data_IF_492058862124
#
_entry.id   IF_492058862124
#
_cell.length_a   1.000
_cell.length_b   1.000
_cell.length_c   1.000
_cell.angle_alpha   90.00
_cell.angle_beta   90.00
_cell.angle_gamma   90.00
#
_symmetry.space_group_name_H-M   'P 1'
#
loop_
_entity.id
_entity.type
_entity.pdbx_description
1 polymer ?
#
# COMPACT_ATOMS: atom_id res chain seq x y z
N UNK A 1 1.08 7.35 -17.37
CA UNK A 1 2.17 7.30 -17.13
C UNK A 1 2.28 7.35 -15.80
N UNK A 2 1.84 8.64 -15.21
CA UNK A 2 1.84 8.92 -13.83
C UNK A 2 0.95 8.09 -12.80
N UNK A 3 0.40 7.24 -13.39
CA UNK A 3 -0.12 6.56 -11.83
C UNK A 3 0.59 4.87 -12.02
N UNK A 4 1.73 4.66 -12.97
CA UNK A 4 2.71 3.65 -12.82
C UNK A 4 3.76 4.30 -11.85
N UNK A 5 4.59 5.61 -12.46
CA UNK A 5 5.60 6.23 -11.63
C UNK A 5 4.66 6.20 -10.04
N UNK A 6 3.40 6.34 -9.66
CA UNK A 6 2.79 6.91 -8.43
C UNK A 6 3.10 5.29 -7.15
N UNK A 7 2.89 4.01 -8.51
CA UNK A 7 2.44 2.74 -7.36
C UNK A 7 3.82 2.70 -7.50
N UNK A 8 5.11 2.92 -8.47
CA UNK A 8 6.03 2.34 -8.08
C UNK A 8 6.91 2.71 -7.12
N UNK A 9 6.79 4.26 -7.20
CA UNK A 9 7.12 5.00 -5.87
C UNK A 9 6.82 4.51 -4.30
N UNK A 10 5.67 4.62 -4.42
CA UNK A 10 4.61 3.73 -3.21
C UNK A 10 5.27 2.91 -2.73
N UNK A 11 5.20 2.08 -4.02
CA UNK A 11 5.91 0.26 -3.59
C UNK A 11 7.30 0.23 -3.26
N UNK A 12 8.44 1.33 -3.98
CA UNK A 12 9.60 1.61 -3.32
C UNK A 12 9.87 2.06 -2.11
N UNK A 13 9.62 3.48 -1.71
CA UNK A 13 9.53 4.10 -0.72
C UNK A 13 9.07 3.06 0.93
N UNK A 14 7.65 3.09 0.54
CA UNK A 14 6.97 1.46 1.47
C UNK A 14 8.23 0.35 1.92
N UNK A 15 8.32 -0.04 0.93
CA UNK A 15 9.58 -1.18 1.20
C UNK A 15 11.07 -0.45 2.06
N UNK A 16 11.49 0.30 1.75
CA UNK A 16 12.41 0.75 1.85
C UNK A 16 12.47 1.11 3.32
N UNK A 17 11.29 1.92 4.01
CA UNK A 17 10.94 2.42 4.95
C UNK A 17 10.74 1.20 5.82
N UNK A 18 9.88 0.29 5.16
CA UNK A 18 9.57 -1.19 6.41
C UNK A 18 10.76 -1.66 6.63
N UNK A 19 11.86 -1.75 6.70
CA UNK A 19 13.21 -2.09 6.86
C UNK A 19 13.58 -1.29 8.12
N UNK A 20 13.26 -0.35 8.23
CA UNK A 20 13.93 0.44 9.19
C UNK A 20 12.80 1.01 10.22
N UNK A 21 11.40 0.90 10.45
CA UNK A 21 10.33 1.62 10.95
C UNK A 21 9.26 0.02 11.03
N UNK A 22 8.35 0.01 11.87
CA UNK A 22 7.25 -0.91 12.18
C UNK A 22 6.36 -0.60 10.55
N UNK A 23 5.46 -1.54 10.29
CA UNK A 23 4.77 -1.60 9.30
C UNK A 23 3.11 -0.86 8.89
N UNK A 24 3.42 0.08 10.76
CA UNK A 24 2.59 1.73 10.00
C UNK A 24 3.64 2.39 9.22
N UNK A 25 4.57 2.58 9.09
CA UNK A 25 5.05 3.58 8.07
C UNK A 25 4.72 3.39 6.54
N UNK A 26 4.07 2.50 6.03
CA UNK A 26 3.32 2.46 4.82
C UNK A 26 2.70 3.17 4.63
N UNK A 27 1.85 4.10 5.35
CA UNK A 27 0.80 4.93 5.46
C UNK A 27 1.37 6.54 5.37
N UNK A 28 2.20 6.59 6.00
CA UNK A 28 3.28 8.10 5.80
C UNK A 28 4.37 7.86 4.13
N UNK A 29 4.13 6.41 3.68
CA UNK A 29 4.74 6.20 2.46
C UNK A 29 4.28 6.54 1.13
N UNK A 30 3.08 5.90 1.51
CA UNK A 30 1.92 6.09 1.04
C UNK A 30 0.92 7.65 0.22
N UNK A 31 1.17 7.87 1.66
CA UNK A 31 0.59 9.55 1.77
C UNK A 31 1.23 10.47 1.40
N UNK A 32 2.72 10.48 1.63
CA UNK A 32 3.35 11.04 0.90
C UNK A 32 3.95 11.51 -0.46
N UNK A 33 4.02 10.00 -1.41
CA UNK A 33 3.68 9.97 -2.55
C UNK A 33 2.62 10.26 -2.67
N UNK A 34 1.49 10.10 -2.76
CA UNK A 34 0.47 10.43 -3.39
C UNK A 34 0.15 11.98 -3.10
N UNK A 35 1.02 12.83 -2.43
CA UNK A 35 0.84 14.24 -2.64
C UNK A 35 2.30 14.54 -2.86
N UNK A 36 2.72 14.37 -3.22
CA UNK A 36 4.38 14.44 -4.87
C UNK A 36 3.54 14.33 -5.92
N UNK A 37 3.29 13.00 -6.07
CA UNK A 37 3.05 12.27 -7.50
C UNK A 37 1.65 12.13 -7.16
N UNK A 38 0.27 13.46 -8.32
CA UNK A 38 -0.94 13.27 -8.07
C UNK A 38 -1.11 12.06 -9.65
N UNK A 39 -2.24 11.36 -9.76
CA UNK A 39 -2.38 10.30 -11.00
C UNK A 39 -3.92 10.81 -10.68
N UNK A 40 -4.81 10.09 -11.98
CA UNK A 40 -6.28 9.88 -12.13
C UNK A 40 -6.64 9.05 -10.91
N UNK A 41 -5.90 8.15 -10.54
CA UNK A 41 -6.30 6.97 -9.56
C UNK A 41 -5.59 6.75 -8.28
N UNK A 42 -5.52 8.34 -7.71
CA UNK A 42 -4.90 7.57 -6.43
C UNK A 42 -4.85 6.63 -5.79
N UNK A 43 -6.31 6.13 -5.17
CA UNK A 43 -6.55 5.23 -4.63
C UNK A 43 -5.93 4.22 -4.88
N UNK A 44 -6.10 4.03 -6.23
CA UNK A 44 -5.84 2.28 -7.05
C UNK A 44 -4.40 2.00 -7.44
N UNK A 45 -4.02 3.17 -6.96
CA UNK A 45 -1.80 2.93 -7.19
C UNK A 45 -1.66 2.72 -5.74
N UNK A 46 -1.95 3.71 -4.72
CA UNK A 46 -1.56 3.08 -3.52
C UNK A 46 -2.25 1.74 -3.28
N UNK A 47 -3.23 1.36 -3.43
CA UNK A 47 -4.23 -0.19 -3.01
C UNK A 47 -3.43 -1.03 -3.69
N UNK A 48 -2.87 -0.79 -5.18
CA UNK A 48 -1.99 -1.95 -5.90
C UNK A 48 -0.84 -1.76 -5.13
N UNK A 49 0.00 -1.14 -5.19
CA UNK A 49 1.65 -0.93 -4.46
C UNK A 49 1.50 -1.42 -3.13
N UNK A 50 0.74 -1.34 -1.86
CA UNK A 50 0.48 -1.40 -0.73
C UNK A 50 -0.08 -3.22 -0.80
N UNK A 51 -0.94 -3.28 -1.42
CA UNK A 51 -0.97 -5.10 -1.83
C UNK A 51 0.16 -5.80 -2.38
N UNK A 52 0.60 -5.61 -3.41
CA UNK A 52 1.63 -6.09 -3.93
C UNK A 52 2.50 -6.51 -2.93
N UNK A 53 3.14 -5.52 -2.39
CA UNK A 53 3.62 -5.47 -1.07
C UNK A 53 3.40 -6.22 -0.17
N UNK A 54 2.78 -6.22 0.56
CA UNK A 54 2.33 -7.16 1.62
C UNK A 54 2.11 -8.40 0.66
N UNK A 55 1.90 -8.67 0.02
CA UNK A 55 1.49 -10.01 -0.50
C UNK A 55 2.77 -10.68 -0.84
N UNK A 56 3.39 -10.25 -1.13
CA UNK A 56 4.90 -10.50 -1.43
C UNK A 56 5.24 -10.82 0.02
N UNK A 57 6.07 -9.58 0.89
CA UNK A 57 5.83 -10.15 2.00
C UNK A 57 5.36 -11.17 3.32
N UNK A 58 4.11 -11.15 2.60
CA UNK A 58 3.83 -12.96 3.59
C UNK A 58 3.82 -13.79 3.17
N UNK A 59 4.04 -13.97 1.73
CA UNK A 59 4.55 -15.05 0.86
C UNK A 59 6.26 -15.34 1.26
N UNK A 60 7.13 -14.17 1.32
CA UNK A 60 8.45 -14.40 2.02
C UNK A 60 8.74 -15.08 2.81
N UNK A 61 7.92 -14.22 3.85
CA UNK A 61 7.97 -14.57 5.61
C UNK A 61 7.37 -16.34 5.46
N UNK A 62 6.24 -16.89 4.76
CA UNK A 62 5.88 -18.03 4.75
C UNK A 62 6.69 -19.06 4.14
N UNK A 63 7.15 -18.90 3.18
CA UNK A 63 7.86 -19.93 2.60
C UNK A 63 9.83 -20.00 3.07
N UNK A 64 10.04 -18.66 3.86
CA UNK A 64 11.40 -19.07 4.77
C UNK A 64 11.14 -19.82 6.33
N UNK A 65 9.53 -19.81 6.43
CA UNK A 65 9.59 -20.39 7.68
C UNK A 65 9.24 -21.91 7.77
N UNK A 66 10.44 -22.52 8.85
CA UNK A 66 10.58 -24.22 9.42
C UNK A 66 9.47 -24.82 9.74
N UNK A 67 7.92 -23.80 9.92
CA UNK A 67 6.64 -24.48 10.52
C UNK A 67 6.16 -23.80 9.64
N UNK A 68 5.15 -24.27 9.50
CA UNK A 68 4.04 -23.71 8.72
C UNK A 68 3.28 -22.70 9.95
N UNK A 69 3.88 -21.54 9.48
CA UNK A 69 3.10 -20.24 10.54
C UNK A 69 2.03 -19.82 9.82
N UNK A 70 1.60 -19.43 8.39
CA UNK A 70 0.36 -19.77 7.68
C UNK A 70 -1.02 -20.56 8.31
N UNK A 71 -0.58 -21.67 8.89
CA UNK A 71 -1.76 -23.05 9.14
C UNK A 71 -1.51 -22.64 10.37
N UNK A 72 -0.58 -22.23 11.21
CA UNK A 72 -0.89 -21.90 12.46
C UNK A 72 -2.34 -20.68 12.92
N UNK A 73 -1.87 -19.29 12.13
CA UNK A 73 -2.21 -18.52 12.40
C UNK A 73 -3.99 -18.31 11.52
N UNK A 74 -3.80 -18.96 10.58
CA UNK A 74 -5.36 -19.90 9.59
C UNK A 74 -6.13 -20.65 10.76
N UNK A 75 -5.78 -21.51 11.48
CA UNK A 75 -6.39 -21.85 12.46
C UNK A 75 -6.64 -21.00 13.60
N UNK A 76 -6.31 -20.11 13.71
CA UNK A 76 -6.73 -19.03 15.01
C UNK A 76 -7.85 -18.28 14.17
N UNK A 77 -8.05 -18.32 13.03
CA UNK A 77 -8.85 -17.62 12.48
C UNK A 77 -10.20 -18.24 11.77
N UNK A 78 -9.88 -19.79 12.03
CA UNK A 78 -10.72 -20.81 11.80
C UNK A 78 -10.65 -20.78 10.17
N UNK A 79 -9.46 -20.59 9.31
CA UNK A 79 -9.77 -20.67 8.05
C UNK A 79 -9.43 -21.98 7.63
N UNK A 80 -9.93 -22.29 6.47
CA UNK A 80 -10.10 -23.75 6.37
C UNK A 80 -8.64 -23.62 4.82
N UNK A 81 -8.38 -22.65 4.53
CA UNK A 81 -7.15 -22.42 3.35
C UNK A 81 -5.83 -21.13 3.58
N UNK A 82 -4.91 -21.09 3.62
CA UNK A 82 -3.72 -20.40 4.44
C UNK A 82 -4.00 -19.69 3.41
N UNK A 83 -4.35 -19.61 1.60
CA UNK A 83 -4.36 -18.90 0.41
C UNK A 83 -5.37 -17.29 1.13
N UNK A 84 -6.38 -17.53 1.71
CA UNK A 84 -7.39 -16.40 2.00
C UNK A 84 -6.75 -15.70 3.19
N UNK A 85 -5.92 -15.68 3.54
CA UNK A 85 -5.01 -15.40 4.76
C UNK A 85 -3.70 -14.61 4.01
N UNK A 86 -3.68 -14.59 2.82
CA UNK A 86 -2.50 -14.09 2.26
C UNK A 86 -3.41 -12.74 1.60
N UNK A 87 -4.36 -12.91 0.73
CA UNK A 87 -5.24 -12.45 0.35
C UNK A 87 -5.61 -11.15 1.40
N UNK A 88 -6.12 -11.68 2.83
CA UNK A 88 -6.71 -10.79 3.63
C UNK A 88 -6.03 -10.32 3.75
N UNK A 89 -4.26 -10.48 3.86
CA UNK A 89 -2.91 -9.62 3.90
C UNK A 89 -2.88 -8.52 3.61
N UNK A 90 -2.92 -8.90 1.94
CA UNK A 90 -2.75 -7.65 0.88
C UNK A 90 -4.37 -6.87 0.51
N UNK A 91 -5.30 -7.47 0.75
CA UNK A 91 -6.52 -6.13 1.21
C UNK A 91 -6.22 -5.45 2.05
N UNK A 92 -6.08 -5.85 2.98
CA UNK A 92 -5.86 -4.88 4.56
C UNK A 92 -4.84 -3.67 4.10
N UNK A 93 -3.32 -4.45 3.65
CA UNK A 93 -2.65 -3.48 3.35
C UNK A 93 -2.93 -2.98 2.45
N UNK A 94 -3.58 -3.01 0.98
CA UNK A 94 -3.72 -2.37 0.27
C UNK A 94 -5.19 -1.17 0.63
N UNK A 95 -6.18 -1.22 1.30
CA UNK A 95 -6.89 -0.51 1.76
C UNK A 95 -6.27 0.55 2.15
N UNK A 96 -5.45 -0.11 3.66
CA UNK A 96 -4.68 1.40 4.11
C UNK A 96 -3.91 2.16 3.12
N UNK A 97 -2.77 1.91 1.96
CA UNK A 97 -2.48 2.46 1.24
C UNK A 97 -3.21 3.34 -0.26
N UNK A 98 -3.86 2.75 -0.20
CA UNK A 98 -5.53 3.47 -1.11
C UNK A 98 -5.84 4.60 -0.29
N UNK A 99 -6.09 4.96 0.83
CA UNK A 99 -6.62 5.68 1.51
C UNK A 99 -5.73 6.86 1.94
N UNK A 100 -4.82 6.34 1.99
CA UNK A 100 -3.11 7.08 2.33
C UNK A 100 -2.85 7.72 1.19
N UNK A 101 -2.58 7.16 0.03
CA UNK A 101 -2.42 8.02 -1.23
C UNK A 101 -3.79 8.79 -1.51
N UNK A 102 -4.81 8.25 -1.53
CA UNK A 102 -5.70 9.27 -1.55
C UNK A 102 -5.88 10.85 -0.51
N UNK A 103 -6.04 10.36 0.61
CA UNK A 103 -5.58 11.94 1.57
C UNK A 103 -4.29 12.66 1.16
N UNK A 104 -3.31 12.31 0.81
CA UNK A 104 -1.99 12.82 0.52
C UNK A 104 -2.16 13.47 -0.96
N UNK A 105 -3.03 13.40 -1.65
CA UNK A 105 -3.42 14.23 -3.19
C UNK A 105 -4.27 14.60 -2.93
N UNK A 106 -5.45 14.85 -1.90
CA UNK A 106 -6.58 15.91 -2.03
C UNK A 106 -5.73 16.92 -1.07
N UNK A 107 -5.41 16.57 -0.09
CA UNK A 107 -4.29 17.96 0.80
C UNK A 107 -3.44 18.36 -0.63
N UNK A 108 -2.99 17.93 -2.04
CA UNK A 108 -1.65 18.81 -2.63
C UNK A 108 -2.94 20.20 -3.14
N UNK A 109 -2.57 21.59 -2.90
CA UNK A 109 -3.09 22.47 -3.41
C UNK A 109 -3.16 22.28 -4.80
N UNK A 110 -4.85 22.24 -5.36
CA UNK A 110 -5.01 22.46 -6.75
C UNK A 110 -4.42 23.85 -6.87
N UNK A 111 -3.65 23.51 -8.08
CA UNK A 111 -3.47 25.04 -8.71
C UNK A 111 -4.46 25.97 -9.32
N UNK A 112 -4.57 27.23 -8.40
CA UNK A 112 -5.59 27.87 -8.83
C UNK A 112 -5.73 28.57 -9.88
N UNK A 113 -5.79 27.89 -10.75
CA UNK A 113 -6.56 29.26 -12.12
C UNK A 113 -7.47 30.02 -11.44
N UNK A 114 -6.40 31.37 -11.05
CA UNK A 114 -6.87 32.91 -11.57
C UNK A 114 -7.64 33.05 -12.81
N UNK A 115 -8.27 32.93 -13.09
CA UNK A 115 -9.41 33.18 -13.72
C UNK A 115 -9.81 35.57 -14.02
N UNK A 116 -8.45 35.71 -14.44
CA UNK A 116 -8.81 37.09 -14.66
C UNK A 116 -10.19 37.69 -15.00
N UNK A 117 -11.34 37.65 -14.10
CA UNK A 117 -12.20 38.61 -14.16
C UNK A 117 -11.69 40.61 -14.18
N UNK A 118 -11.31 40.74 -15.49
CA UNK A 118 -11.00 42.08 -16.00
C UNK A 118 -12.10 41.99 -17.11
#
# INVERSE_FOLDING_TARGET
>A
MKFLLQLIVIFVLAYVLELFFPWYVIVVAAFFAGYVVRSGANFLAGFLAIASLWALKAWMIDSQASTDLSTRVARIFTLQDNTLLFVMTAVVGGLVGGFAALSGALLKPAKKKWYEKR
#
